data_IF_174310658034
#
_entry.id   IF_174310658034
#
_cell.length_a   1.000
_cell.length_b   1.000
_cell.length_c   1.000
_cell.angle_alpha   90.00
_cell.angle_beta   90.00
_cell.angle_gamma   90.00
#
_symmetry.space_group_name_H-M   'P 1'
#
loop_
_entity.id
_entity.type
_entity.pdbx_description
1 polymer ?
#
# COMPACT_ATOMS: atom_id res chain seq x y z
N UNK A 1 15.62 5.05 -27.27
CA UNK A 1 15.51 4.28 -26.78
C UNK A 1 15.07 3.64 -24.99
N UNK A 2 14.17 2.89 -25.29
CA UNK A 2 13.02 2.78 -24.39
C UNK A 2 13.58 1.15 -23.46
N UNK A 3 13.98 1.84 -21.71
CA UNK A 3 14.12 0.38 -21.46
C UNK A 3 13.80 0.90 -19.67
N UNK A 4 12.78 -0.23 -19.22
CA UNK A 4 12.92 0.44 -17.69
C UNK A 4 11.28 -0.49 -16.84
N UNK A 5 10.95 -1.50 -17.96
CA UNK A 5 10.40 -2.77 -17.23
C UNK A 5 10.96 -3.24 -16.46
N UNK A 6 10.95 -2.54 -15.05
CA UNK A 6 11.09 -3.83 -13.91
C UNK A 6 10.05 -4.58 -13.88
N UNK A 7 10.40 -6.38 -14.07
CA UNK A 7 9.34 -7.09 -14.56
C UNK A 7 7.72 -6.97 -13.71
N UNK A 8 6.86 -7.46 -14.68
CA UNK A 8 5.28 -8.00 -13.98
C UNK A 8 5.44 -8.74 -13.15
N UNK A 9 5.88 -8.42 -11.51
CA UNK A 9 5.83 -9.09 -10.61
C UNK A 9 4.33 -9.29 -10.18
N UNK A 10 3.75 -9.70 -10.10
CA UNK A 10 2.16 -9.41 -9.36
C UNK A 10 2.36 -9.81 -7.89
N UNK A 11 1.52 -8.60 -7.76
CA UNK A 11 1.50 -8.67 -6.06
C UNK A 11 -0.16 -9.82 -5.85
N UNK A 12 0.70 -10.61 -4.74
CA UNK A 12 -0.78 -10.90 -3.60
C UNK A 12 -0.77 -10.30 -2.66
N UNK A 13 -1.94 -8.93 -2.39
CA UNK A 13 -2.11 -8.85 -1.44
C UNK A 13 -3.58 -9.23 -0.32
N UNK A 14 -3.01 -9.45 0.58
CA UNK A 14 -4.01 -9.63 2.03
C UNK A 14 -4.26 -8.49 2.85
N UNK A 15 -5.50 -8.51 3.75
CA UNK A 15 -5.68 -7.47 4.52
C UNK A 15 -5.10 -8.55 6.38
N UNK A 16 -4.38 -8.19 7.51
CA UNK A 16 -4.18 -9.00 8.05
C UNK A 16 -4.61 -8.60 9.45
N UNK A 17 -5.16 -8.89 10.10
CA UNK A 17 -5.94 -8.96 11.49
C UNK A 17 -5.22 -9.74 12.87
N UNK A 18 -5.42 -9.07 13.94
CA UNK A 18 -5.01 -10.26 14.81
C UNK A 18 -6.67 -11.39 15.40
N UNK A 19 -6.88 -12.22 15.21
CA UNK A 19 -7.82 -12.98 15.84
C UNK A 19 -8.01 -12.74 17.12
N UNK A 20 -9.26 -12.08 17.77
CA UNK A 20 -9.08 -11.34 19.22
C UNK A 20 -8.86 -10.40 19.83
N UNK A 21 -7.72 -9.95 18.78
CA UNK A 21 -7.02 -9.00 19.91
C UNK A 21 -5.74 -9.90 20.18
N UNK A 22 -5.11 -10.89 20.72
CA UNK A 22 -4.31 -11.94 21.08
C UNK A 22 -3.55 -13.17 20.75
N UNK A 23 -4.91 -13.81 19.19
CA UNK A 23 -4.65 -14.96 18.91
C UNK A 23 -3.66 -14.97 17.50
N UNK A 24 -3.88 -15.87 16.42
CA UNK A 24 -2.88 -15.91 15.56
C UNK A 24 -3.80 -14.80 14.46
N UNK A 25 -2.45 -14.66 13.66
CA UNK A 25 -2.90 -13.41 12.62
C UNK A 25 -3.41 -14.05 11.58
N UNK A 26 -4.92 -13.51 11.26
CA UNK A 26 -5.33 -14.06 9.92
C UNK A 26 -5.89 -13.19 8.80
N UNK A 27 -6.13 -13.71 7.69
CA UNK A 27 -6.64 -13.03 6.31
C UNK A 27 -8.01 -12.49 6.78
N UNK A 28 -8.18 -11.00 7.07
CA UNK A 28 -9.90 -10.54 7.26
C UNK A 28 -10.04 -9.17 6.90
N UNK A 29 -10.62 -8.52 6.32
CA UNK A 29 -10.75 -6.89 6.00
C UNK A 29 -12.11 -6.62 6.83
N UNK A 30 -11.66 -5.44 7.64
CA UNK A 30 -12.90 -5.07 8.70
C UNK A 30 -13.98 -4.71 7.39
N UNK A 31 -15.35 -5.14 8.17
CA UNK A 31 -16.14 -5.04 9.61
C UNK A 31 -15.78 -6.56 9.78
N UNK A 32 -15.67 -7.84 9.17
CA UNK A 32 -14.78 -8.65 9.18
C UNK A 32 -13.46 -9.17 10.11
N UNK A 33 -13.82 -9.67 11.73
CA UNK A 33 -13.02 -9.54 12.50
C UNK A 33 -12.53 -11.32 13.05
N UNK A 34 -12.86 -12.68 11.92
CA UNK A 34 -12.41 -13.57 11.75
C UNK A 34 -12.26 -13.83 10.70
N UNK A 35 -11.24 -14.77 10.57
CA UNK A 35 -11.55 -16.01 9.12
C UNK A 35 -10.80 -17.41 9.38
N UNK A 36 -11.06 -17.88 7.99
CA UNK A 36 -10.83 -19.65 8.47
C UNK A 36 -9.45 -19.60 8.00
N UNK A 37 -8.76 -18.47 7.23
CA UNK A 37 -7.47 -18.82 6.42
C UNK A 37 -6.46 -18.08 7.66
N UNK A 38 -5.61 -18.52 8.00
CA UNK A 38 -4.60 -17.80 8.94
C UNK A 38 -3.44 -17.70 8.09
N UNK A 39 -2.34 -16.54 8.11
CA UNK A 39 -1.52 -15.81 7.57
C UNK A 39 -0.47 -17.19 7.44
N UNK A 40 -0.16 -17.95 8.30
CA UNK A 40 0.96 -19.05 8.39
C UNK A 40 0.29 -19.84 7.02
N UNK A 41 -0.96 -20.33 7.05
CA UNK A 41 -0.82 -21.37 6.09
C UNK A 41 -1.10 -20.26 4.89
N UNK A 42 -1.53 -19.08 4.78
CA UNK A 42 -1.16 -18.49 3.36
C UNK A 42 -0.06 -18.13 2.80
N UNK A 43 0.79 -18.02 3.79
CA UNK A 43 2.55 -17.64 3.30
C UNK A 43 3.07 -18.89 2.91
N UNK A 44 3.00 -20.34 3.48
CA UNK A 44 3.45 -21.56 3.26
C UNK A 44 2.75 -21.56 1.95
N UNK A 45 1.53 -21.71 1.25
CA UNK A 45 0.98 -21.28 -0.01
C UNK A 45 2.19 -20.53 -1.02
N UNK A 46 2.15 -19.59 -0.59
CA UNK A 46 2.81 -18.31 -1.17
C UNK A 46 4.48 -18.68 -1.71
N UNK A 47 5.24 -18.94 -1.03
CA UNK A 47 6.25 -19.84 -1.16
C UNK A 47 6.54 -20.35 -2.22
N UNK A 48 5.53 -21.44 -2.99
CA UNK A 48 4.96 -22.35 -3.69
C UNK A 48 4.31 -21.35 -4.95
N UNK A 49 4.76 -20.19 -5.04
CA UNK A 49 3.94 -19.55 -6.34
C UNK A 49 5.81 -18.52 -7.06
N UNK A 50 5.37 -17.52 -8.00
CA UNK A 50 6.37 -16.28 -8.16
C UNK A 50 6.10 -15.08 -8.10
N UNK A 51 4.69 -15.30 -7.19
CA UNK A 51 4.37 -13.77 -6.70
C UNK A 51 4.80 -13.06 -5.29
N UNK A 52 4.86 -11.67 -5.47
CA UNK A 52 5.60 -10.87 -4.44
C UNK A 52 4.08 -10.78 -4.02
N UNK A 53 4.11 -10.50 -2.30
CA UNK A 53 3.81 -10.47 -1.04
C UNK A 53 3.41 -9.12 -0.69
N UNK A 54 2.22 -8.74 -0.42
CA UNK A 54 1.93 -7.29 0.20
C UNK A 54 0.89 -7.89 1.40
N UNK A 55 1.49 -6.99 2.63
CA UNK A 55 0.87 -7.33 3.59
C UNK A 55 0.40 -6.28 4.25
N UNK A 56 -1.50 -5.55 4.51
CA UNK A 56 -1.96 -5.19 4.64
C UNK A 56 -2.74 -4.71 5.71
N UNK A 57 -1.73 -4.21 6.87
CA UNK A 57 -2.33 -4.56 8.29
C UNK A 57 -3.41 -3.67 8.94
N UNK A 58 -4.48 -4.41 9.03
CA UNK A 58 -5.55 -3.55 9.42
C UNK A 58 -5.37 -3.34 11.30
N UNK A 59 -4.43 -3.92 12.02
CA UNK A 59 -4.41 -3.56 13.47
C UNK A 59 -3.09 -3.90 13.36
N UNK A 60 -2.59 -2.83 14.67
CA UNK A 60 -0.84 -3.12 15.14
C UNK A 60 -1.01 -3.93 16.15
N UNK A 61 -1.48 -5.08 16.66
CA UNK A 61 -1.15 -6.27 16.92
C UNK A 61 -1.06 -7.51 16.10
N UNK A 62 -1.21 -6.98 15.01
CA UNK A 62 -1.15 -8.35 13.81
C UNK A 62 0.37 -7.66 13.38
N UNK A 63 1.09 -7.07 13.65
CA UNK A 63 2.03 -6.59 12.99
C UNK A 63 3.47 -7.30 13.28
N UNK A 64 4.19 -7.52 15.13
CA UNK A 64 5.07 -8.44 15.20
C UNK A 64 4.16 -9.86 15.03
N UNK A 65 3.56 -10.44 15.36
CA UNK A 65 3.63 -11.97 14.78
C UNK A 65 3.11 -12.04 13.51
N UNK A 66 2.87 -11.40 12.60
CA UNK A 66 2.84 -11.67 11.07
C UNK A 66 4.14 -11.65 10.43
N UNK A 67 5.16 -10.67 10.96
CA UNK A 67 6.95 -10.69 10.47
C UNK A 67 7.11 -11.27 11.14
N UNK A 68 7.16 -11.93 12.43
CA UNK A 68 7.50 -13.37 12.78
C UNK A 68 7.54 -14.53 11.94
N UNK A 69 6.29 -14.58 11.83
CA UNK A 69 5.62 -15.72 10.73
C UNK A 69 6.72 -15.60 8.86
N UNK A 70 6.77 -14.30 8.48
CA UNK A 70 7.74 -13.70 7.54
C UNK A 70 8.82 -14.39 7.53
N UNK A 71 9.72 -14.01 8.49
CA UNK A 71 10.36 -14.12 8.94
C UNK A 71 11.27 -16.06 8.54
N UNK A 72 9.93 -16.69 9.37
CA UNK A 72 10.12 -18.23 9.07
C UNK A 72 10.12 -19.28 7.83
N UNK A 73 9.92 -17.87 6.70
CA UNK A 73 9.53 -18.15 5.42
C UNK A 73 10.34 -17.44 4.25
N UNK A 74 10.61 -16.29 4.81
CA UNK A 74 11.79 -15.04 4.08
C UNK A 74 12.71 -15.99 2.94
N UNK A 75 13.77 -16.52 3.25
CA UNK A 75 14.82 -17.30 2.66
C UNK A 75 14.23 -18.08 1.66
N UNK A 76 13.07 -18.67 1.77
CA UNK A 76 12.43 -19.07 0.88
C UNK A 76 11.30 -17.86 0.04
N UNK A 77 11.23 -16.72 0.07
CA UNK A 77 10.45 -15.83 -0.67
C UNK A 77 11.73 -15.11 -1.16
N UNK A 78 12.11 -15.52 -2.50
CA UNK A 78 13.19 -14.78 -3.60
C UNK A 78 12.58 -13.71 -4.50
N UNK A 79 11.45 -13.18 -3.45
CA UNK A 79 10.40 -11.84 -4.36
C UNK A 79 10.34 -10.98 -3.21
N UNK A 80 10.14 -9.81 -3.79
CA UNK A 80 9.35 -8.67 -3.13
C UNK A 80 8.30 -8.59 -1.87
N UNK A 81 8.54 -8.42 -1.20
CA UNK A 81 7.78 -7.89 0.45
C UNK A 81 7.47 -6.41 0.74
N UNK A 82 6.16 -6.44 0.81
CA UNK A 82 5.28 -5.16 0.90
C UNK A 82 5.04 -4.64 2.10
N UNK A 83 5.04 -4.20 2.93
CA UNK A 83 4.48 -4.14 4.49
C UNK A 83 3.39 -2.24 4.17
N UNK A 84 2.11 -3.09 4.19
CA UNK A 84 1.28 -1.86 4.07
C UNK A 84 0.48 -1.39 5.19
N UNK A 85 0.87 -0.35 5.96
CA UNK A 85 -0.30 0.20 6.90
C UNK A 85 -0.72 1.99 6.41
N UNK A 86 -1.64 2.18 6.96
CA UNK A 86 -2.37 3.52 7.42
C UNK A 86 -1.80 4.09 8.77
N UNK A 87 -1.04 5.43 8.33
CA UNK A 87 -0.47 5.31 9.86
C UNK A 87 -0.65 6.54 10.08
N UNK A 88 -1.70 7.55 9.58
CA UNK A 88 -1.68 9.04 9.13
C UNK A 88 -3.74 9.13 8.98
N UNK A 89 -4.12 9.99 9.68
CA UNK A 89 -5.28 10.43 9.42
C UNK A 89 -5.10 11.31 8.26
N UNK A 90 -6.25 10.57 7.13
CA UNK A 90 -6.10 11.36 5.65
C UNK A 90 -7.36 12.53 5.25
N UNK A 91 -7.76 13.08 4.31
CA UNK A 91 -9.41 13.06 4.04
C UNK A 91 -10.73 12.10 3.93
N UNK A 92 -11.33 13.11 5.24
CA UNK A 92 -12.17 12.22 5.44
C UNK A 92 -12.20 11.09 5.82
N UNK A 93 -11.05 10.52 6.26
CA UNK A 93 -11.28 9.23 7.37
C UNK A 93 -11.76 9.48 8.97
N UNK A 94 -12.27 8.10 8.80
CA UNK A 94 -13.45 8.05 9.87
C UNK A 94 -12.69 7.00 10.99
N UNK A 95 -11.75 6.23 10.53
CA UNK A 95 -10.80 5.40 10.94
C UNK A 95 -9.59 5.39 11.72
N UNK A 96 -9.26 5.00 12.72
CA UNK A 96 -8.20 5.52 13.35
C UNK A 96 -6.76 4.60 12.51
N UNK A 97 -6.15 5.54 12.31
CA UNK A 97 -4.66 4.79 11.74
C UNK A 97 -4.00 4.71 13.15
N UNK A 98 -3.28 3.25 12.44
CA UNK A 98 -2.17 2.82 12.87
C UNK A 98 -1.31 3.87 13.41
N UNK A 99 -0.36 3.44 14.96
CA UNK A 99 0.60 4.03 15.27
C UNK A 99 1.51 4.58 14.86
N UNK A 100 1.81 5.19 13.70
CA UNK A 100 2.92 5.43 13.13
C UNK A 100 4.65 5.24 13.64
N UNK A 101 4.83 5.50 14.95
CA UNK A 101 6.04 5.27 15.45
C UNK A 101 6.04 3.75 16.01
N UNK A 102 5.05 2.93 16.30
CA UNK A 102 5.31 1.67 17.24
C UNK A 102 5.36 0.67 15.19
N UNK A 103 4.54 1.40 14.57
CA UNK A 103 4.11 0.46 13.04
C UNK A 103 5.72 0.23 12.62
N UNK A 104 6.25 1.51 12.26
CA UNK A 104 7.65 1.23 11.90
C UNK A 104 8.95 1.37 12.10
N UNK A 105 9.00 1.61 13.48
CA UNK A 105 9.85 0.95 14.59
C UNK A 105 10.02 -0.67 14.55
N UNK A 106 8.66 -1.27 14.48
CA UNK A 106 8.50 -3.00 14.35
C UNK A 106 8.84 -3.23 12.69
N UNK A 107 8.57 -2.91 11.89
CA UNK A 107 8.68 -3.26 10.28
C UNK A 107 10.00 -3.29 10.12
N UNK A 108 10.70 -1.97 10.48
CA UNK A 108 11.99 -1.49 9.83
C UNK A 108 13.05 -2.51 10.31
N UNK A 109 12.58 -2.89 11.58
CA UNK A 109 13.50 -3.59 12.79
C UNK A 109 13.59 -4.93 12.05
N UNK A 110 12.22 -5.53 12.23
CA UNK A 110 12.30 -6.97 12.14
C UNK A 110 12.43 -6.79 9.85
N UNK A 111 12.18 -6.17 9.16
CA UNK A 111 11.96 -6.54 7.59
C UNK A 111 12.78 -5.22 7.05
N UNK A 112 14.35 -5.09 7.26
CA UNK A 112 14.85 -4.17 6.57
C UNK A 112 14.80 -3.91 5.39
N UNK A 113 14.71 -4.87 4.52
CA UNK A 113 14.75 -5.27 3.03
C UNK A 113 13.27 -4.86 2.68
N UNK A 114 12.19 -5.15 2.90
CA UNK A 114 11.06 -4.60 2.58
C UNK A 114 10.66 -3.80 1.96
N UNK A 115 9.92 -3.46 1.30
CA UNK A 115 9.10 -2.10 0.06
C UNK A 115 8.04 -1.73 1.71
N UNK A 116 8.37 -0.53 2.30
CA UNK A 116 7.13 0.26 2.87
C UNK A 116 6.09 0.85 1.98
N UNK A 117 4.88 0.52 2.35
CA UNK A 117 3.10 0.91 1.76
C UNK A 117 2.70 2.01 2.49
N UNK A 118 3.20 2.88 2.60
CA UNK A 118 2.42 4.25 3.71
C UNK A 118 1.43 4.65 3.65
N UNK A 119 0.33 4.28 3.90
CA UNK A 119 -0.85 5.23 3.58
C UNK A 119 -1.81 6.63 4.68
N UNK A 120 -2.78 6.68 4.40
CA UNK A 120 -3.52 7.59 5.03
C UNK A 120 -5.02 6.81 5.68
N UNK A 121 -5.64 7.24 6.52
CA UNK A 121 -7.07 6.39 6.63
C UNK A 121 -7.81 7.44 5.52
N UNK A 122 -8.41 7.39 5.01
CA UNK A 122 -9.21 8.35 4.06
C UNK A 122 -11.14 8.01 4.08
N UNK A 123 -11.87 8.36 3.45
CA UNK A 123 -13.30 8.22 2.75
C UNK A 123 -13.36 8.26 1.72
N UNK A 124 -14.36 7.87 1.09
CA UNK A 124 -14.89 7.89 0.07
C UNK A 124 -15.17 8.78 -0.98
N UNK A 125 -15.49 10.42 -0.44
CA UNK A 125 -15.79 11.75 -0.43
C UNK A 125 -15.37 12.14 -1.70
N UNK A 126 -15.88 12.46 -2.61
CA UNK A 126 -15.36 13.50 -3.40
C UNK A 126 -15.33 14.81 -3.31
N UNK A 127 -14.28 15.95 -3.84
CA UNK A 127 -13.90 17.07 -3.55
C UNK A 127 -12.92 17.72 -2.37
N UNK A 128 -12.35 16.71 -1.98
CA UNK A 128 -11.39 17.03 -0.76
C UNK A 128 -9.92 16.30 -1.80
N UNK A 129 -8.37 16.32 -1.41
CA UNK A 129 -7.40 15.66 -1.26
C UNK A 129 -6.48 16.07 0.00
N UNK A 130 -5.59 14.97 -0.45
CA UNK A 130 -4.68 15.35 0.79
C UNK A 130 -3.85 16.65 0.72
N UNK A 131 -4.05 17.14 1.98
CA UNK A 131 -3.46 18.67 2.06
C UNK A 131 -2.02 19.03 2.57
N UNK A 132 -1.49 19.38 2.13
CA UNK A 132 0.00 20.03 2.58
C UNK A 132 0.56 19.66 4.16
N UNK A 133 -0.04 19.69 5.13
CA UNK A 133 0.34 19.13 6.48
C UNK A 133 -0.09 18.03 6.76
N UNK A 134 -0.61 17.45 5.78
CA UNK A 134 -0.70 15.86 5.90
C UNK A 134 0.46 15.24 4.76
N UNK A 135 0.95 15.54 3.93
CA UNK A 135 2.21 15.32 3.10
C UNK A 135 3.48 15.66 3.65
N UNK A 136 3.73 16.78 4.59
CA UNK A 136 4.63 17.18 5.32
C UNK A 136 4.81 16.09 6.31
N UNK A 137 3.73 15.74 7.33
CA UNK A 137 3.74 15.25 8.26
C UNK A 137 4.24 13.45 7.54
N UNK A 138 3.87 12.81 6.89
CA UNK A 138 4.05 11.48 6.04
C UNK A 138 5.61 11.89 5.61
N UNK A 139 6.09 12.81 5.07
CA UNK A 139 7.62 12.87 4.83
C UNK A 139 8.46 13.14 6.19
N UNK A 140 7.81 13.91 7.17
CA UNK A 140 8.99 13.87 8.15
C UNK A 140 9.12 12.47 8.98
N UNK A 141 8.17 11.27 9.30
CA UNK A 141 7.89 10.24 9.30
C UNK A 141 9.03 9.44 8.26
N UNK A 142 8.64 9.27 6.91
CA UNK A 142 9.45 8.84 6.36
C UNK A 142 11.30 9.27 5.85
N UNK A 143 11.62 10.31 6.29
CA UNK A 143 13.02 10.82 6.19
C UNK A 143 14.05 10.11 6.58
N UNK A 144 13.72 9.48 8.32
CA UNK A 144 14.75 8.64 8.77
C UNK A 144 14.88 7.05 8.24
N UNK A 145 13.97 6.35 7.46
CA UNK A 145 13.97 5.39 6.63
C UNK A 145 15.17 5.02 5.57
N UNK A 146 15.61 3.64 5.59
CA UNK A 146 16.43 3.26 4.59
C UNK A 146 15.28 2.99 3.27
N UNK A 147 14.21 1.86 3.47
CA UNK A 147 13.61 1.20 3.03
C UNK A 147 12.93 2.04 1.59
N UNK A 148 12.58 1.14 0.12
CA UNK A 148 11.80 2.06 -0.70
C UNK A 148 10.54 2.39 -0.42
N UNK A 149 9.76 3.39 -0.25
CA UNK A 149 8.29 3.90 0.24
C UNK A 149 7.74 4.34 -0.80
N UNK A 150 6.20 3.72 -0.94
CA UNK A 150 5.38 3.76 -1.35
C UNK A 150 4.33 4.81 -0.98
N UNK A 151 3.62 5.54 -1.58
CA UNK A 151 2.67 6.00 -0.59
C UNK A 151 1.14 5.48 -1.34
N UNK A 152 0.28 5.34 -0.56
CA UNK A 152 -0.96 4.38 -0.55
C UNK A 152 -1.52 5.68 -0.80
N UNK A 153 -2.18 6.04 -2.08
CA UNK A 153 -2.96 7.36 -2.23
C UNK A 153 -4.36 6.41 -2.80
N UNK A 154 -5.66 7.29 -2.32
CA UNK A 154 -7.12 6.87 -3.31
C UNK A 154 -6.85 7.88 -4.41
N UNK A 155 -7.32 6.75 -5.32
CA UNK A 155 -7.56 7.24 -6.57
C UNK A 155 -8.23 8.86 -6.75
N UNK A 156 -9.38 8.59 -6.33
CA UNK A 156 -10.76 9.71 -6.08
C UNK A 156 -9.67 10.85 -5.63
N UNK A 157 -9.08 10.96 -5.21
CA UNK A 157 -8.40 12.25 -4.21
C UNK A 157 -7.20 12.79 -4.56
N UNK A 158 -6.80 12.27 -5.52
CA UNK A 158 -5.14 11.94 -5.95
C UNK A 158 -5.46 13.59 -7.25
N UNK A 159 -6.31 13.77 -7.94
CA UNK A 159 -6.77 14.46 -9.26
C UNK A 159 -6.45 15.68 -7.98
N UNK A 160 -7.41 16.29 -7.00
CA UNK A 160 -7.20 17.40 -5.63
C UNK A 160 -5.68 18.01 -5.30
N UNK A 161 -4.61 17.02 -5.47
CA UNK A 161 -3.73 16.63 -4.62
C UNK A 161 -1.57 16.56 -5.66
N UNK A 162 -2.45 16.67 -6.67
CA UNK A 162 -0.93 16.37 -7.61
C UNK A 162 -0.05 17.51 -7.16
N UNK A 163 0.05 18.49 -6.59
CA UNK A 163 1.11 19.29 -6.27
C UNK A 163 1.65 19.03 -5.41
N UNK A 164 1.02 18.88 -3.71
CA UNK A 164 1.51 18.03 -2.77
C UNK A 164 1.89 16.90 -2.83
N UNK A 165 1.37 15.84 -3.76
CA UNK A 165 1.99 14.41 -3.88
C UNK A 165 3.33 14.35 -4.97
N UNK A 166 3.00 15.08 -5.90
CA UNK A 166 4.56 15.88 -6.51
C UNK A 166 5.60 16.26 -5.65
N UNK A 167 5.13 17.04 -4.81
CA UNK A 167 6.63 17.81 -3.58
C UNK A 167 6.83 16.75 -2.81
N UNK A 168 5.98 15.27 -2.52
CA UNK A 168 6.17 14.35 -1.68
C UNK A 168 7.33 13.63 -2.41
N UNK A 169 7.06 13.25 -3.53
CA UNK A 169 7.93 12.54 -4.40
C UNK A 169 9.49 13.04 -4.74
N UNK A 170 9.48 14.05 -4.65
CA UNK A 170 10.63 14.76 -4.61
C UNK A 170 11.74 14.94 -3.27
N UNK A 171 10.88 14.65 -2.38
CA UNK A 171 11.59 14.38 -1.36
C UNK A 171 12.79 13.59 -1.07
N UNK A 172 12.72 12.24 -2.09
CA UNK A 172 13.72 10.99 -2.11
C UNK A 172 13.40 10.47 -3.43
N UNK A 173 14.44 9.88 -4.09
CA UNK A 173 14.11 9.26 -4.71
C UNK A 173 13.79 7.84 -4.82
N UNK A 174 14.02 7.25 -3.55
CA UNK A 174 12.67 5.87 -2.73
C UNK A 174 11.70 6.32 -2.43
N UNK A 175 11.25 7.25 -3.17
CA UNK A 175 9.93 7.13 -2.82
C UNK A 175 9.19 7.29 -4.19
N UNK A 176 7.77 6.29 -4.08
CA UNK A 176 7.17 6.40 -5.06
C UNK A 176 5.36 6.57 -5.17
N UNK A 177 4.58 6.32 -5.97
CA UNK A 177 2.99 6.41 -5.29
C UNK A 177 2.22 4.75 -5.84
N UNK A 178 1.56 3.72 -4.33
CA UNK A 178 0.48 3.15 -5.03
C UNK A 178 -0.79 3.75 -4.88
N UNK A 179 -1.53 3.75 -6.06
CA UNK A 179 -2.90 4.16 -6.34
C UNK A 179 -3.72 3.11 -6.21
N UNK A 180 -4.67 3.54 -5.41
CA UNK A 180 -5.98 2.34 -5.28
C UNK A 180 -7.01 2.69 -5.05
N UNK A 181 -7.97 1.78 -5.40
CA UNK A 181 -9.39 2.29 -5.40
C UNK A 181 -10.20 1.38 -4.44
N UNK A 182 -11.22 2.14 -4.21
CA UNK A 182 -12.20 1.14 -3.23
C UNK A 182 -13.30 0.89 -3.69
N UNK A 183 -14.21 -0.51 -3.34
CA UNK A 183 -15.66 -0.33 -3.92
C UNK A 183 -16.28 0.72 -4.24
N UNK A 184 -16.20 1.58 -2.97
CA UNK A 184 -17.80 2.45 -3.21
C UNK A 184 -16.79 3.99 -3.70
N UNK A 185 -15.55 4.08 -4.33
CA UNK A 185 -14.63 5.01 -5.03
C UNK A 185 -15.53 5.38 -6.40
N UNK A 186 -15.89 7.16 -6.80
CA UNK A 186 -16.18 7.31 -7.70
C UNK A 186 -14.98 8.21 -8.83
N UNK A 187 -14.71 7.55 -9.52
CA UNK A 187 -13.41 8.35 -10.22
C UNK A 187 -13.82 7.69 -11.78
N UNK A 188 -13.03 8.50 -12.42
CA UNK A 188 -12.91 8.29 -14.07
C UNK A 188 -11.41 7.24 -14.32
N UNK A 189 -11.61 6.66 -15.51
CA UNK A 189 -10.43 6.58 -16.99
C UNK A 189 -9.79 7.94 -17.16
N UNK A 190 -10.42 9.27 -16.89
CA UNK A 190 -9.69 10.45 -17.20
C UNK A 190 -8.74 10.82 -15.77
N UNK A 191 -9.73 10.65 -14.65
CA UNK A 191 -8.65 10.46 -13.40
C UNK A 191 -7.45 9.51 -13.20
N UNK A 192 -7.27 8.58 -13.82
CA UNK A 192 -6.35 7.94 -13.82
C UNK A 192 -5.54 8.11 -14.72
N UNK A 193 -5.49 8.72 -15.74
CA UNK A 193 -4.80 9.09 -16.80
C UNK A 193 -4.20 10.42 -16.65
N UNK A 194 -4.95 11.72 -15.95
CA UNK A 194 -4.08 12.63 -15.48
C UNK A 194 -3.29 12.79 -14.34
N UNK A 195 -3.41 11.05 -13.32
CA UNK A 195 -2.19 10.85 -12.71
C UNK A 195 -0.90 10.34 -13.44
N UNK A 196 -1.85 9.55 -14.67
CA UNK A 196 -0.36 8.93 -14.94
C UNK A 196 0.24 10.38 -15.59
N UNK A 197 -0.38 11.25 -16.47
CA UNK A 197 0.11 12.46 -17.14
C UNK A 197 1.13 13.37 -15.78
N UNK A 198 0.87 13.52 -14.43
CA UNK A 198 1.14 14.56 -13.66
C UNK A 198 2.56 13.39 -13.14
N UNK A 199 2.76 12.33 -13.13
CA UNK A 199 3.75 11.65 -12.23
C UNK A 199 4.40 10.96 -13.30
N UNK A 200 5.72 10.34 -12.59
CA UNK A 200 6.64 9.27 -13.22
C UNK A 200 6.13 8.27 -13.36
N UNK A 201 6.11 7.82 -14.66
CA UNK A 201 5.33 6.64 -14.98
C UNK A 201 5.91 5.06 -14.27
N UNK A 202 7.55 5.39 -14.34
CA UNK A 202 8.20 4.34 -13.67
C UNK A 202 8.22 4.33 -11.89
N UNK A 203 7.56 5.30 -11.21
CA UNK A 203 7.52 5.55 -9.81
C UNK A 203 5.32 5.45 -9.40
N UNK A 204 4.91 5.23 -9.90
CA UNK A 204 3.55 4.67 -9.73
C UNK A 204 2.88 3.32 -9.96
N UNK A 205 2.28 2.37 -9.19
CA UNK A 205 1.76 1.58 -9.05
C UNK A 205 0.32 1.40 -9.41
N UNK A 206 -0.53 0.66 -10.04
CA UNK A 206 -1.73 0.86 -10.02
C UNK A 206 -2.59 -0.64 -9.13
N UNK A 207 -3.44 -0.33 -8.08
CA UNK A 207 -4.23 -0.99 -7.52
C UNK A 207 -5.87 -1.25 -7.31
N UNK A 208 -6.13 -1.31 -8.98
CA UNK A 208 -7.57 -0.83 -8.84
C UNK A 208 -8.62 -2.16 -9.63
N UNK A 209 -9.59 -1.78 -9.01
CA UNK A 209 -10.61 -2.86 -9.24
C UNK A 209 -10.99 -3.26 -11.06
N UNK A 210 -11.14 -4.06 -11.22
CA UNK A 210 -12.63 -4.37 -12.53
C UNK A 210 -13.66 -3.63 -12.37
N UNK A 211 -14.19 -3.38 -13.47
CA UNK A 211 -13.92 -3.07 -14.95
C UNK A 211 -12.75 -1.99 -15.06
N UNK A 212 -12.55 -0.89 -14.53
CA UNK A 212 -11.82 0.10 -14.47
C UNK A 212 -10.55 0.34 -15.17
N UNK A 213 -10.00 -1.05 -14.15
CA UNK A 213 -8.48 -1.42 -14.73
C UNK A 213 -8.60 -1.92 -16.05
N UNK A 214 -9.04 -2.49 -16.64
CA UNK A 214 -9.68 -3.21 -18.06
C UNK A 214 -9.11 -1.90 -19.08
N UNK A 215 -10.43 -0.75 -18.67
CA UNK A 215 -10.51 -0.09 -19.48
C UNK A 215 -9.30 1.54 -19.57
N UNK A 216 -8.49 1.58 -18.20
CA UNK A 216 -7.78 2.24 -18.04
C UNK A 216 -6.79 1.48 -18.72
N UNK A 217 -6.37 0.41 -19.08
CA UNK A 217 -5.03 -0.32 -19.90
C UNK A 217 -5.40 -0.56 -21.13
N UNK A 218 -6.25 -0.39 -21.80
CA UNK A 218 -6.92 -0.13 -22.72
C UNK A 218 -6.38 1.25 -23.57
N UNK A 219 -6.70 2.41 -22.73
CA UNK A 219 -6.74 3.47 -22.75
C UNK A 219 -5.56 4.17 -23.04
N UNK A 220 -4.63 2.98 -22.67
CA UNK A 220 -2.95 3.59 -22.35
C UNK A 220 -2.19 2.35 -23.35
N UNK A 221 -3.14 1.68 -24.10
CA UNK A 221 -2.67 1.12 -24.96
C UNK A 221 -1.57 -0.45 -24.51
N UNK A 222 -2.06 -0.57 -23.29
CA UNK A 222 -1.50 -2.32 -22.54
C UNK A 222 -2.87 -2.88 -22.60
N UNK A 223 -2.78 -4.13 -23.35
CA UNK A 223 -3.24 -5.20 -23.36
C UNK A 223 -3.07 -6.67 -22.52
#
# INVERSE_FOLDING_TARGET
MASGARGDVHMVEVDVLLRGGDGDPILAHPPDTDSDITLQEWLAQMVGTNKGIKLDFKSLAAVRPSLELLGQVGQSLDRPVWLNGDILPGPCGSRAPLDARAFLDTVTSSCPDATLSLGWTTGCHQGQGYEWPMVQEMSRLCHPLSQPVTFAVRAALVPSSIPQLQWLLQQSHRYSLTVWTGKEDKYSVEDLLLIRENFDKSRVYYDIFEPQNSEFKKAIGIE
#
